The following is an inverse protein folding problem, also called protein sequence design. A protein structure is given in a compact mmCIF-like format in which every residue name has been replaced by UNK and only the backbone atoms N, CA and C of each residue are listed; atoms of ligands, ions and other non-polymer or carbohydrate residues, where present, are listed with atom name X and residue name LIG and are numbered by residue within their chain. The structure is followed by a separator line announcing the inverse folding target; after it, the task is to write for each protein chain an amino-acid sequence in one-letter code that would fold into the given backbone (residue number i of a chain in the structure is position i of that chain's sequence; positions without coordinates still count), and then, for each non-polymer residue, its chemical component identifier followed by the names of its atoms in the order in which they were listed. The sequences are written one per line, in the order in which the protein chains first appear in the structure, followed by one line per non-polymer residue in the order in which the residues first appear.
data_IF_918726926255
#
_entry.id   IF_918726926255
#
_cell.length_a   1.000
_cell.length_b   1.000
_cell.length_c   1.000
_cell.angle_alpha   90.00
_cell.angle_beta   90.00
_cell.angle_gamma   90.00
#
_symmetry.space_group_name_H-M   'P 1'
#
loop_
_entity.id
_entity.type
_entity.pdbx_description
1 polymer ?
#
# COMPACT_ATOMS: atom_id res chain seq x y z
N UNK A 1 22.23 -9.64 -6.78
CA UNK A 1 21.96 -7.98 -7.20
C UNK A 1 23.02 -8.08 -8.44
N UNK A 2 22.40 -7.48 -9.50
CA UNK A 2 23.22 -7.16 -10.59
C UNK A 2 22.66 -5.82 -11.58
N UNK A 3 24.03 -5.24 -11.57
CA UNK A 3 24.02 -3.86 -11.78
C UNK A 3 24.86 -3.91 -13.18
N UNK A 4 23.47 -3.41 -13.84
CA UNK A 4 23.79 -3.12 -15.69
C UNK A 4 24.45 -2.14 -16.12
N UNK A 5 25.04 -2.40 -17.47
CA UNK A 5 26.11 -1.23 -18.13
C UNK A 5 25.26 0.06 -18.57
N UNK A 6 23.72 -0.12 -18.61
CA UNK A 6 22.95 0.65 -19.35
C UNK A 6 22.17 1.43 -17.73
N UNK A 7 22.81 0.98 -16.73
CA UNK A 7 21.99 1.53 -14.87
C UNK A 7 21.30 1.16 -14.96
N UNK A 8 20.62 -0.21 -15.27
CA UNK A 8 19.58 -0.81 -14.77
C UNK A 8 19.99 -1.67 -13.55
N UNK A 9 19.16 -2.07 -12.78
CA UNK A 9 19.61 -2.99 -11.60
C UNK A 9 18.47 -4.20 -11.40
N UNK A 10 18.83 -5.48 -11.76
CA UNK A 10 17.93 -6.40 -11.41
C UNK A 10 18.58 -7.00 -9.96
N UNK A 11 17.21 -7.33 -9.32
CA UNK A 11 17.60 -8.19 -7.94
C UNK A 11 17.35 -9.37 -7.81
N UNK A 12 17.76 -10.03 -7.16
CA UNK A 12 17.82 -11.56 -7.09
C UNK A 12 16.15 -12.42 -6.92
N UNK A 13 15.34 -11.93 -6.40
CA UNK A 13 14.32 -11.69 -6.03
C UNK A 13 13.08 -11.54 -7.06
N UNK A 14 13.46 -11.26 -7.98
CA UNK A 14 13.22 -10.90 -9.41
C UNK A 14 12.45 -9.41 -9.56
N UNK A 15 12.78 -8.38 -8.16
CA UNK A 15 12.76 -6.88 -8.62
C UNK A 15 13.78 -6.20 -9.53
N UNK A 16 13.20 -5.21 -9.69
CA UNK A 16 14.23 -4.39 -10.44
C UNK A 16 14.57 -3.27 -10.57
N UNK A 17 15.40 -2.14 -11.08
CA UNK A 17 15.53 -0.53 -11.38
C UNK A 17 15.61 -0.22 -13.12
N UNK A 18 14.88 0.19 -13.43
CA UNK A 18 14.68 1.09 -14.63
C UNK A 18 14.55 2.25 -14.66
N UNK A 19 14.58 3.05 -13.99
CA UNK A 19 14.44 4.46 -14.09
C UNK A 19 13.01 4.58 -13.00
N UNK A 20 12.46 3.48 -12.77
CA UNK A 20 11.60 3.57 -11.85
C UNK A 20 11.86 1.98 -10.87
N UNK A 21 11.44 2.12 -9.62
CA UNK A 21 10.89 0.70 -9.07
C UNK A 21 10.39 -0.47 -9.17
N UNK A 22 10.20 -1.53 -9.91
CA UNK A 22 9.87 -2.38 -10.32
C UNK A 22 9.57 -3.72 -9.53
N UNK A 23 8.68 -3.80 -8.49
CA UNK A 23 8.60 -4.93 -7.30
C UNK A 23 8.36 -6.39 -8.11
N UNK A 24 8.98 -7.21 -8.06
CA UNK A 24 8.69 -8.67 -8.58
C UNK A 24 6.77 -9.22 -8.29
N UNK A 25 6.47 -9.21 -9.27
CA UNK A 25 4.92 -10.11 -9.44
C UNK A 25 4.43 -10.93 -9.70
N UNK A 26 5.08 -12.28 -10.00
CA UNK A 26 4.06 -13.10 -10.81
C UNK A 26 3.82 -14.55 -9.82
N UNK A 27 2.67 -15.14 -10.07
CA UNK A 27 2.23 -16.59 -9.07
C UNK A 27 3.33 -17.31 -9.28
N UNK A 28 4.81 -17.39 -10.28
CA UNK A 28 5.35 -17.88 -10.30
C UNK A 28 6.99 -18.37 -9.10
N UNK A 29 6.35 -16.76 -8.43
CA UNK A 29 7.35 -16.47 -7.12
C UNK A 29 6.82 -16.28 -6.22
N UNK A 30 5.63 -16.28 -6.55
CA UNK A 30 4.26 -16.10 -4.76
C UNK A 30 3.54 -17.44 -4.65
N UNK A 31 3.47 -17.65 -3.64
CA UNK A 31 2.80 -18.94 -2.51
C UNK A 31 1.56 -18.15 -1.97
N UNK A 32 0.68 -18.86 -1.31
CA UNK A 32 -0.37 -18.84 -0.57
C UNK A 32 -0.77 -17.43 -0.70
N UNK A 33 -1.58 -17.44 -1.97
CA UNK A 33 -2.13 -16.46 -2.41
C UNK A 33 -3.94 -16.38 -1.80
N UNK A 34 -3.94 -15.77 -0.63
CA UNK A 34 -4.93 -15.18 -0.48
C UNK A 34 -5.54 -13.61 -0.65
N UNK A 35 -7.15 -13.64 -0.64
CA UNK A 35 -7.95 -12.16 -0.89
C UNK A 35 -7.48 -11.80 0.49
N UNK A 36 -6.97 -10.36 0.58
CA UNK A 36 -7.66 -9.56 1.30
C UNK A 36 -8.57 -9.07 2.14
N UNK A 37 -9.11 -9.40 2.86
CA UNK A 37 -10.29 -9.34 3.69
C UNK A 37 -10.74 -7.63 3.70
N UNK A 38 -12.07 -7.28 3.94
CA UNK A 38 -12.61 -6.08 4.04
C UNK A 38 -12.07 -5.30 5.22
N UNK A 39 -12.36 -6.51 6.40
CA UNK A 39 -11.81 -6.23 7.79
C UNK A 39 -10.20 -5.95 8.26
N UNK A 40 -10.13 -6.72 7.37
CA UNK A 40 -8.20 -6.94 7.66
C UNK A 40 -7.79 -5.50 6.68
N UNK A 41 -8.13 -5.05 6.23
CA UNK A 41 -7.84 -3.57 5.04
C UNK A 41 -8.63 -2.36 5.78
N UNK A 42 -9.59 -2.34 6.20
CA UNK A 42 -10.55 -1.36 7.27
C UNK A 42 -10.20 -1.46 8.51
N UNK A 43 -9.01 -2.28 9.10
CA UNK A 43 -8.53 -2.14 10.32
C UNK A 43 -7.12 -1.74 10.02
N UNK A 44 -6.40 -2.38 9.33
CA UNK A 44 -5.08 -1.81 8.53
C UNK A 44 -5.46 -0.03 8.26
N UNK A 45 -6.41 0.33 7.20
CA UNK A 45 -6.61 1.79 7.06
C UNK A 45 -6.68 2.86 8.50
N UNK A 46 -7.54 2.09 9.40
CA UNK A 46 -7.79 3.30 10.90
C UNK A 46 -6.34 3.10 11.77
N UNK A 47 -5.59 2.14 11.53
CA UNK A 47 -3.95 2.68 11.96
C UNK A 47 -2.97 3.57 11.57
N UNK A 48 -3.27 4.01 9.55
CA UNK A 48 -2.85 4.51 9.04
C UNK A 48 -2.93 5.70 9.44
N UNK A 49 -2.18 6.50 10.54
CA UNK A 49 -2.03 7.67 10.69
C UNK A 49 -0.61 8.91 9.87
N UNK A 50 -0.76 9.71 8.95
CA UNK A 50 0.47 10.40 7.88
C UNK A 50 0.79 10.89 8.77
N UNK A 51 1.83 11.41 9.00
CA UNK A 51 2.55 12.18 9.47
C UNK A 51 3.68 13.14 8.78
N UNK A 52 3.92 14.49 9.02
CA UNK A 52 5.53 15.04 8.17
C UNK A 52 6.76 15.10 9.07
N UNK A 53 7.26 14.75 8.60
CA UNK A 53 9.04 14.61 9.24
C UNK A 53 10.02 15.62 7.96
N UNK A 54 10.79 15.50 8.53
CA UNK A 54 11.95 15.72 7.68
C UNK A 54 13.47 14.81 7.97
N UNK A 55 14.04 13.88 7.36
CA UNK A 55 15.02 13.09 7.66
C UNK A 55 16.27 14.11 8.75
N UNK A 56 16.91 13.60 9.11
CA UNK A 56 17.73 13.82 10.48
C UNK A 56 18.77 14.73 9.43
N UNK A 57 19.45 13.97 8.78
CA UNK A 57 20.19 14.27 7.60
C UNK A 57 20.03 15.66 6.44
N UNK A 58 18.39 15.28 6.71
CA UNK A 58 17.91 16.43 5.31
C UNK A 58 16.60 17.42 5.95
N UNK A 59 17.29 18.22 6.80
CA UNK A 59 16.12 19.42 7.49
C UNK A 59 15.32 20.09 6.64
N UNK A 60 15.95 20.63 5.64
CA UNK A 60 15.36 21.89 5.02
C UNK A 60 14.22 20.99 4.03
N UNK A 61 13.49 19.87 3.71
CA UNK A 61 12.60 19.40 2.78
C UNK A 61 12.08 18.29 3.50
N UNK A 62 10.08 19.21 4.10
CA UNK A 62 9.51 18.59 4.66
C UNK A 62 9.62 17.44 4.06
N UNK A 63 9.14 16.03 4.69
CA UNK A 63 8.32 14.92 3.47
C UNK A 63 6.50 15.09 4.28
N UNK A 64 5.68 14.12 3.83
CA UNK A 64 5.18 13.37 4.48
C UNK A 64 4.84 11.65 4.27
N UNK A 65 4.41 11.21 5.20
CA UNK A 65 4.79 9.86 5.28
C UNK A 65 4.18 8.89 6.51
N UNK A 66 4.64 8.01 6.91
CA UNK A 66 4.51 7.33 8.07
C UNK A 66 5.06 6.79 8.67
N UNK A 67 5.67 6.87 10.24
CA UNK A 67 6.07 6.08 10.78
C UNK A 67 6.38 4.66 10.95
N UNK A 68 7.17 3.34 10.39
CA UNK A 68 6.75 2.17 10.43
C UNK A 68 6.75 1.82 11.51
N UNK A 69 7.25 2.14 12.98
CA UNK A 69 7.19 1.46 14.24
C UNK A 69 5.51 1.96 14.68
N UNK A 70 4.96 2.86 14.15
CA UNK A 70 3.62 3.33 14.36
C UNK A 70 2.28 2.77 13.47
N UNK A 71 2.67 2.24 12.32
CA UNK A 71 1.73 1.83 11.27
C UNK A 71 1.45 0.46 11.74
N UNK A 72 -0.25 -0.41 11.14
CA UNK A 72 -0.38 -1.93 11.28
C UNK A 72 0.33 -3.03 10.84
N UNK A 73 0.76 -4.04 11.65
CA UNK A 73 1.81 -4.96 10.86
C UNK A 73 1.26 -5.60 9.52
N UNK A 74 0.22 -5.03 8.84
CA UNK A 74 -0.47 -5.42 7.53
C UNK A 74 0.50 -4.67 6.57
N UNK A 75 1.34 -3.72 7.20
CA UNK A 75 2.10 -2.44 6.30
C UNK A 75 3.21 -2.42 6.60
N UNK A 76 3.73 -2.96 7.55
CA UNK A 76 4.79 -2.90 8.36
C UNK A 76 5.91 -3.63 7.42
N UNK A 77 7.06 -3.47 7.26
CA UNK A 77 8.23 -4.35 6.77
C UNK A 77 8.71 -5.23 8.35
N UNK A 78 9.37 -6.25 8.39
CA UNK A 78 10.34 -6.83 9.52
C UNK A 78 11.23 -6.42 10.18
N UNK A 79 10.75 -6.07 11.30
CA UNK A 79 11.33 -5.05 12.15
C UNK A 79 11.60 -3.66 12.26
N UNK A 80 9.97 -3.29 11.36
CA UNK A 80 9.45 -1.95 11.73
C UNK A 80 10.07 -0.41 11.36
N UNK A 81 11.35 -0.75 10.71
CA UNK A 81 12.33 0.40 10.46
C UNK A 81 11.73 0.63 9.09
N UNK A 82 10.65 0.01 8.18
CA UNK A 82 10.82 0.70 6.61
C UNK A 82 9.13 0.14 6.61
N UNK A 83 8.68 1.06 5.53
CA UNK A 83 7.25 0.73 5.04
C UNK A 83 7.43 0.28 3.80
N UNK A 84 6.61 -0.80 2.97
CA UNK A 84 6.42 -0.97 1.67
C UNK A 84 5.12 -0.06 1.16
N UNK A 85 5.41 1.16 0.39
CA UNK A 85 4.07 1.93 -0.48
C UNK A 85 3.30 1.07 -1.37
N UNK A 86 3.70 -0.65 -1.45
CA UNK A 86 2.85 -1.22 -2.47
C UNK A 86 1.53 -1.89 -1.30
N UNK A 87 2.15 -1.96 -0.11
CA UNK A 87 0.94 -2.81 0.80
C UNK A 87 0.02 -1.97 1.61
N UNK A 88 0.26 -0.44 1.36
CA UNK A 88 -0.50 0.40 2.17
C UNK A 88 -1.65 0.94 0.77
N UNK A 89 -0.98 1.01 -0.80
CA UNK A 89 -1.86 1.03 -1.56
C UNK A 89 -2.61 -0.06 -2.16
N UNK A 90 -2.28 -1.77 -1.33
CA UNK A 90 -2.92 -2.48 -1.78
C UNK A 90 -4.44 -2.75 -0.72
N UNK A 91 -3.83 -2.03 0.54
CA UNK A 91 -4.99 -1.91 1.65
C UNK A 91 -5.76 -0.79 0.96
N UNK A 92 -5.39 0.73 0.97
CA UNK A 92 -6.06 1.40 0.03
C UNK A 92 -6.79 0.46 -1.11
N UNK A 93 -6.81 0.72 -1.94
CA UNK A 93 -7.33 -0.33 -3.02
C UNK A 93 -8.61 -1.27 -2.50
N UNK A 94 -8.27 -2.08 -1.96
CA UNK A 94 -9.30 -3.02 -0.95
C UNK A 94 -10.35 -1.73 -0.21
N UNK A 95 -10.04 -1.57 0.83
CA UNK A 95 -11.09 -0.25 1.35
C UNK A 95 -11.86 0.66 0.21
N UNK A 96 -11.15 1.28 -0.91
CA UNK A 96 -12.26 2.38 -1.71
C UNK A 96 -12.86 1.28 -2.54
N UNK A 97 -12.39 0.25 -2.88
CA UNK A 97 -13.73 -0.98 -3.50
C UNK A 97 -14.85 -1.53 -2.60
N UNK A 98 -14.44 -1.71 -1.87
CA UNK A 98 -15.91 -2.11 -0.62
C UNK A 98 -16.57 -0.31 -0.31
N UNK A 99 -16.15 1.01 -0.41
CA UNK A 99 -16.72 2.09 -0.39
C UNK A 99 -17.58 2.27 -1.18
N UNK A 100 -17.06 1.95 -2.78
CA UNK A 100 -17.31 1.96 -4.03
C UNK A 100 -18.69 1.08 -4.18
N UNK A 101 -18.89 0.13 -3.86
CA UNK A 101 -20.05 -1.20 -3.04
C UNK A 101 -21.09 -0.41 -2.54
N UNK A 102 -20.83 -0.02 -1.15
CA UNK A 102 -21.07 0.70 0.05
C UNK A 102 -22.24 1.98 -0.96
N UNK A 103 -21.37 3.23 -1.84
CA UNK A 103 -22.11 4.05 -1.93
C UNK A 103 -23.32 3.52 -3.25
N UNK A 104 -23.00 2.61 -3.79
CA UNK A 104 -23.82 2.09 -4.68
C UNK A 104 -25.13 1.51 -3.78
N UNK A 105 -25.16 0.64 -3.32
CA UNK A 105 -26.09 0.16 -2.76
C UNK A 105 -26.84 1.10 -1.82
N UNK A 106 -26.16 2.71 -1.13
CA UNK A 106 -27.08 4.00 -0.70
C UNK A 106 -27.44 4.13 -1.92
N UNK A 107 -26.68 4.55 -2.88
CA UNK A 107 -27.76 5.06 -4.01
C UNK A 107 -29.26 4.75 -4.54
N UNK A 108 -29.00 3.25 -4.45
CA UNK A 108 -29.92 2.50 -5.05
C UNK A 108 -31.43 2.49 -3.72
N UNK A 109 -30.99 2.81 -1.93
CA UNK A 109 -32.18 2.67 -1.34
C UNK A 109 -31.96 4.39 -0.78
N UNK A 110 -31.83 5.03 -1.34
CA UNK A 110 -32.12 6.70 -1.82
C UNK A 110 -33.25 6.76 -2.71
N UNK A 111 -32.81 6.61 -3.81
CA UNK A 111 -34.00 6.22 -5.14
C UNK A 111 -34.90 5.43 -5.16
N UNK A 112 -34.76 4.62 -4.02
CA UNK A 112 -36.36 3.90 -3.53
C UNK A 112 -36.87 4.58 -2.69
N UNK A 113 -36.26 5.25 -1.65
CA UNK A 113 -37.32 6.25 -0.72
C UNK A 113 -37.82 7.52 -1.17
N UNK A 114 -37.18 7.85 -2.27
CA UNK A 114 -37.19 9.39 -3.24
C UNK A 114 -38.49 9.08 -4.19
N UNK A 115 -38.78 7.74 -4.12
CA UNK A 115 -40.40 7.17 -5.08
C UNK A 115 -41.61 7.05 -4.13
N UNK A 116 -41.64 6.89 -2.82
CA UNK A 116 -42.87 7.27 -2.12
C UNK A 116 -43.29 8.40 -1.63
#
# INVERSE_FOLDING_TARGET
MQINADGTLDMSDGGGYDGTWNPASSREIKENIRTLTTEEAIGALEGLDPVKFNYKKLKEEEKVGFIAEDVPELVATNGRKNISTMDIVAVLTKVVKEQQKTISELKKKVARLERK
#
